data_IF_400332749402
#
_entry.id   IF_400332749402
#
_cell.length_a   1.000
_cell.length_b   1.000
_cell.length_c   1.000
_cell.angle_alpha   90.00
_cell.angle_beta   90.00
_cell.angle_gamma   90.00
#
_symmetry.space_group_name_H-M   'P 1'
#
loop_
_entity.id
_entity.type
_entity.pdbx_description
1 polymer ?
#
# COMPACT_ATOMS: atom_id res chain seq x y z
N UNK A 1 -60.73 -66.17 -32.93
CA UNK A 1 -59.55 -65.19 -33.44
C UNK A 1 -59.73 -63.89 -32.78
N UNK A 2 -58.28 -63.89 -32.26
CA UNK A 2 -57.63 -62.33 -31.39
C UNK A 2 -58.59 -61.12 -31.66
N UNK A 3 -59.02 -60.77 -30.38
CA UNK A 3 -58.86 -58.73 -30.71
C UNK A 3 -58.12 -58.17 -30.51
N UNK A 4 -57.26 -57.94 -31.84
CA UNK A 4 -56.20 -57.06 -31.46
C UNK A 4 -56.31 -55.38 -31.52
N UNK A 5 -55.92 -55.06 -30.07
CA UNK A 5 -55.94 -53.75 -29.71
C UNK A 5 -55.26 -52.39 -30.05
N UNK A 6 -56.24 -51.75 -30.79
CA UNK A 6 -55.84 -50.84 -31.49
C UNK A 6 -55.38 -49.58 -30.45
N UNK A 7 -55.04 -49.37 -28.99
CA UNK A 7 -54.69 -48.88 -28.31
C UNK A 7 -53.26 -48.55 -27.83
N UNK A 8 -52.65 -49.87 -28.13
CA UNK A 8 -51.05 -49.49 -28.06
C UNK A 8 -49.72 -48.53 -28.45
N UNK A 9 -50.30 -48.18 -29.93
CA UNK A 9 -49.81 -47.95 -30.43
C UNK A 9 -49.31 -46.10 -30.17
N UNK A 10 -50.85 -45.43 -30.11
CA UNK A 10 -50.60 -44.00 -29.86
C UNK A 10 -50.11 -43.73 -28.46
N UNK A 11 -50.84 -44.77 -27.78
CA UNK A 11 -49.95 -44.62 -25.92
C UNK A 11 -48.25 -44.83 -26.06
N UNK A 12 -47.22 -45.72 -26.86
CA UNK A 12 -46.10 -45.70 -27.41
C UNK A 12 -45.74 -44.35 -27.48
N UNK A 13 -46.44 -43.53 -28.69
CA UNK A 13 -45.66 -42.75 -29.09
C UNK A 13 -45.83 -41.32 -28.12
N UNK A 14 -47.21 -41.15 -26.96
CA UNK A 14 -46.98 -39.92 -26.36
C UNK A 14 -45.89 -40.28 -25.06
N UNK A 15 -45.67 -41.85 -24.64
CA UNK A 15 -44.31 -42.02 -23.44
C UNK A 15 -43.44 -41.71 -23.93
N UNK A 16 -42.83 -41.66 -25.58
CA UNK A 16 -42.04 -41.32 -26.39
C UNK A 16 -41.56 -39.94 -26.13
N UNK A 17 -42.43 -39.30 -26.40
CA UNK A 17 -42.68 -37.68 -26.69
C UNK A 17 -42.33 -37.16 -25.63
N UNK A 18 -42.93 -37.56 -24.33
CA UNK A 18 -42.68 -37.24 -22.77
C UNK A 18 -41.14 -37.16 -22.53
N UNK A 19 -40.71 -38.72 -23.04
CA UNK A 19 -39.07 -39.03 -22.19
C UNK A 19 -38.61 -38.53 -23.15
N UNK A 20 -38.69 -37.89 -24.07
CA UNK A 20 -37.66 -37.04 -25.03
C UNK A 20 -37.75 -35.68 -24.43
N UNK A 21 -38.99 -35.12 -24.29
CA UNK A 21 -38.79 -33.76 -23.27
C UNK A 21 -38.17 -33.80 -21.93
N UNK A 22 -38.41 -34.74 -21.40
CA UNK A 22 -37.89 -34.81 -20.03
C UNK A 22 -36.42 -34.93 -20.06
N UNK A 23 -35.65 -35.90 -21.28
CA UNK A 23 -34.67 -36.02 -21.67
C UNK A 23 -33.85 -34.43 -21.95
N UNK A 24 -34.36 -33.73 -22.59
CA UNK A 24 -33.59 -32.47 -23.28
C UNK A 24 -34.04 -31.72 -22.09
N UNK A 25 -34.67 -31.52 -20.84
CA UNK A 25 -34.97 -30.84 -19.60
C UNK A 25 -33.67 -31.00 -19.17
N UNK A 26 -33.64 -32.22 -18.62
CA UNK A 26 -32.39 -32.90 -17.89
C UNK A 26 -31.12 -32.45 -18.18
N UNK A 27 -30.75 -32.13 -19.37
CA UNK A 27 -29.86 -32.32 -20.11
C UNK A 27 -29.52 -30.53 -20.03
N UNK A 28 -30.60 -29.78 -20.29
CA UNK A 28 -30.24 -28.46 -20.43
C UNK A 28 -30.20 -27.73 -18.87
N UNK A 29 -30.59 -28.44 -17.79
CA UNK A 29 -30.34 -28.02 -16.19
C UNK A 29 -29.29 -28.37 -15.86
N UNK A 30 -29.03 -29.93 -16.28
CA UNK A 30 -26.94 -30.25 -15.87
C UNK A 30 -26.32 -29.06 -16.86
N UNK A 31 -26.28 -28.71 -18.10
CA UNK A 31 -25.72 -27.38 -18.64
C UNK A 31 -25.77 -26.27 -18.11
N UNK A 32 -26.76 -25.95 -17.10
CA UNK A 32 -27.01 -24.35 -16.60
C UNK A 32 -26.39 -24.63 -15.13
N UNK A 33 -26.09 -26.15 -14.60
CA UNK A 33 -25.51 -26.16 -13.27
C UNK A 33 -23.98 -26.52 -13.58
N UNK A 34 -23.91 -26.49 -14.36
CA UNK A 34 -22.15 -26.94 -14.71
C UNK A 34 -21.33 -25.68 -15.07
N UNK A 35 -22.48 -24.52 -15.59
CA UNK A 35 -22.21 -23.64 -15.85
C UNK A 35 -22.11 -22.63 -14.89
N UNK A 36 -22.90 -22.77 -13.79
CA UNK A 36 -22.87 -22.03 -12.91
C UNK A 36 -21.92 -22.28 -11.64
N UNK A 37 -21.42 -23.61 -11.54
CA UNK A 37 -20.19 -24.23 -10.92
C UNK A 37 -19.19 -23.73 -11.27
N UNK A 38 -19.00 -23.50 -13.16
CA UNK A 38 -17.46 -23.09 -13.25
C UNK A 38 -17.46 -21.55 -13.04
N UNK A 39 -18.69 -20.58 -13.04
CA UNK A 39 -18.53 -19.35 -12.67
C UNK A 39 -18.15 -19.14 -11.39
N UNK A 40 -18.59 -19.74 -10.31
CA UNK A 40 -18.55 -20.27 -8.93
C UNK A 40 -17.01 -20.26 -8.68
N UNK A 41 -16.70 -21.05 -9.62
CA UNK A 41 -15.03 -22.17 -9.30
C UNK A 41 -14.36 -20.81 -9.62
N UNK A 42 -14.08 -20.19 -10.75
CA UNK A 42 -13.56 -19.05 -11.55
C UNK A 42 -13.53 -17.85 -10.34
N UNK A 43 -14.59 -17.67 -10.20
CA UNK A 43 -14.43 -16.44 -8.93
C UNK A 43 -13.62 -16.80 -7.81
N UNK A 44 -13.70 -17.98 -7.57
CA UNK A 44 -12.86 -18.02 -6.01
C UNK A 44 -11.67 -18.19 -5.95
N UNK A 45 -11.17 -18.85 -7.15
CA UNK A 45 -10.01 -18.74 -7.79
C UNK A 45 -9.16 -17.44 -8.18
N UNK A 46 -10.09 -17.02 -8.97
CA UNK A 46 -9.60 -15.43 -8.76
C UNK A 46 -9.41 -14.57 -7.71
N UNK A 47 -10.27 -14.56 -6.79
CA UNK A 47 -10.04 -13.95 -5.09
C UNK A 47 -8.87 -14.63 -4.34
N UNK A 48 -8.37 -15.86 -4.15
CA UNK A 48 -7.47 -16.95 -4.17
C UNK A 48 -6.03 -16.10 -4.38
N UNK A 49 -5.88 -16.05 -5.91
CA UNK A 49 -4.68 -15.12 -6.76
C UNK A 49 -4.56 -13.63 -6.10
N UNK A 50 -5.71 -12.84 -5.85
CA UNK A 50 -5.66 -11.63 -5.64
C UNK A 50 -5.10 -11.84 -4.05
N UNK A 51 -5.41 -12.50 -3.06
CA UNK A 51 -5.04 -12.18 -1.87
C UNK A 51 -3.48 -13.02 -1.79
N UNK A 52 -3.39 -14.16 -2.71
CA UNK A 52 -2.04 -14.45 -2.59
C UNK A 52 -0.46 -13.26 -3.08
N UNK A 53 -1.51 -12.49 -4.20
CA UNK A 53 -0.56 -11.21 -4.91
C UNK A 53 -0.18 -10.47 -3.53
N UNK A 54 -1.68 -9.70 -3.08
CA UNK A 54 -1.65 -8.84 -1.52
C UNK A 54 -0.89 -9.36 -0.58
N UNK A 55 -0.92 -10.41 -0.30
CA UNK A 55 0.36 -11.52 0.98
C UNK A 55 1.63 -10.95 0.46
N UNK A 56 1.85 -11.86 -0.70
CA UNK A 56 3.03 -11.86 -1.43
C UNK A 56 3.90 -10.02 -1.44
N UNK A 57 3.05 -9.16 -1.58
CA UNK A 57 3.14 -7.79 -1.55
C UNK A 57 3.29 -6.83 0.06
N UNK A 58 2.41 -8.06 0.42
CA UNK A 58 2.29 -7.43 2.54
C UNK A 58 3.68 -7.85 3.19
N UNK A 59 4.36 -9.36 2.36
CA UNK A 59 5.59 -9.76 2.90
C UNK A 59 6.88 -9.45 2.87
N UNK A 60 6.30 -8.65 1.37
CA UNK A 60 7.99 -8.27 0.77
C UNK A 60 8.39 -6.82 1.17
N UNK A 61 7.00 -6.28 1.43
CA UNK A 61 6.65 -4.72 1.81
C UNK A 61 7.89 -4.52 3.33
N UNK A 62 7.09 -6.00 4.40
CA UNK A 62 7.81 -6.46 5.46
C UNK A 62 9.53 -6.67 5.68
N UNK A 63 10.11 -6.88 4.63
CA UNK A 63 11.13 -7.55 4.86
C UNK A 63 12.04 -6.01 4.92
N UNK A 64 12.56 -5.27 6.09
CA UNK A 64 13.52 -4.35 5.75
C UNK A 64 14.96 -4.80 4.96
N UNK A 65 14.94 -4.47 3.86
CA UNK A 65 16.19 -4.35 2.96
C UNK A 65 17.39 -3.64 3.24
N UNK A 66 17.64 -3.75 4.54
CA UNK A 66 18.85 -2.97 5.20
C UNK A 66 19.15 -3.88 6.67
N UNK A 67 20.53 -3.09 6.82
CA UNK A 67 20.90 -3.91 8.25
C UNK A 67 19.97 -2.70 9.76
N UNK A 68 19.02 -3.79 10.25
CA UNK A 68 18.56 -2.72 11.50
C UNK A 68 18.89 -3.09 12.57
N UNK A 69 19.37 -2.53 13.28
CA UNK A 69 19.54 -1.98 14.41
C UNK A 69 18.42 -2.25 15.15
N UNK A 70 18.07 -3.10 16.18
CA UNK A 70 17.33 -3.58 17.25
C UNK A 70 17.04 -2.35 17.90
N UNK A 71 15.59 -1.81 18.29
CA UNK A 71 15.53 -0.85 19.02
C UNK A 71 16.00 -1.01 20.74
N UNK A 72 16.70 -0.57 21.17
CA UNK A 72 17.00 -0.31 22.85
C UNK A 72 15.97 -0.46 23.50
N UNK A 73 16.42 -0.97 24.84
CA UNK A 73 15.60 -0.91 25.56
C UNK A 73 14.99 0.00 26.35
N UNK A 74 16.31 1.34 26.25
CA UNK A 74 15.75 2.40 26.68
C UNK A 74 16.57 3.39 25.79
N UNK A 75 15.63 3.87 24.60
CA UNK A 75 15.82 5.03 23.63
C UNK A 75 16.35 6.43 24.21
N UNK A 76 17.54 6.57 23.83
CA UNK A 76 17.93 7.98 24.13
C UNK A 76 18.30 8.77 22.76
N UNK A 77 17.63 9.79 22.37
CA UNK A 77 17.49 9.93 21.07
C UNK A 77 17.45 11.98 21.00
N UNK A 78 18.36 11.81 20.35
CA UNK A 78 18.97 13.62 19.65
C UNK A 78 18.24 13.68 18.29
N UNK A 79 17.57 15.02 18.04
CA UNK A 79 16.26 15.65 16.86
C UNK A 79 17.92 16.21 15.98
N UNK A 80 17.71 15.45 14.53
CA UNK A 80 18.20 16.07 13.72
C UNK A 80 17.86 16.71 12.72
N UNK A 81 17.70 18.17 12.10
CA UNK A 81 16.84 18.41 10.64
C UNK A 81 18.02 17.93 9.84
N UNK A 82 17.26 17.52 8.56
CA UNK A 82 17.55 16.88 7.20
C UNK A 82 18.90 18.10 6.54
N UNK A 83 18.93 18.96 7.21
CA UNK A 83 20.02 20.18 7.19
C UNK A 83 21.17 20.10 8.18
N UNK A 84 21.03 19.91 9.36
CA UNK A 84 22.43 19.83 10.11
C UNK A 84 22.56 18.09 9.47
N UNK A 85 21.80 17.00 9.06
CA UNK A 85 22.43 15.68 8.66
C UNK A 85 22.71 15.41 6.93
N UNK A 86 22.73 16.64 6.54
CA UNK A 86 23.23 16.92 5.07
C UNK A 86 24.05 17.77 5.42
N UNK A 87 25.19 18.85 6.19
CA UNK A 87 26.31 19.14 6.61
C UNK A 87 27.33 18.40 7.21
N UNK A 88 28.42 18.17 6.34
CA UNK A 88 28.95 17.36 6.71
C UNK A 88 29.92 17.86 7.82
N UNK A 89 30.35 19.33 8.12
CA UNK A 89 31.14 19.34 9.51
C UNK A 89 30.02 19.13 10.87
N UNK A 90 28.96 19.49 10.46
CA UNK A 90 27.63 19.62 11.63
C UNK A 90 27.24 18.11 12.17
N UNK A 91 27.15 17.19 10.85
CA UNK A 91 27.09 15.56 11.10
C UNK A 91 28.08 15.07 11.93
N UNK A 92 29.41 15.65 11.09
CA UNK A 92 30.64 14.80 12.38
C UNK A 92 30.86 15.45 13.49
N UNK A 93 30.60 16.78 13.81
CA UNK A 93 30.60 17.45 15.42
C UNK A 93 29.23 16.32 15.80
N UNK A 94 28.15 15.79 15.14
CA UNK A 94 27.22 15.43 16.06
C UNK A 94 27.81 13.88 16.50
N UNK A 95 27.71 13.28 15.32
CA UNK A 95 28.59 12.02 15.64
C UNK A 95 29.29 12.02 16.79
N UNK A 96 30.44 12.44 16.72
CA UNK A 96 31.58 12.64 18.07
C UNK A 96 30.96 13.02 19.63
N UNK A 97 29.50 13.95 19.10
CA UNK A 97 28.77 14.12 20.23
C UNK A 97 27.92 12.70 20.76
N UNK A 98 27.04 12.21 19.75
CA UNK A 98 27.02 10.97 20.06
C UNK A 98 27.57 9.81 20.83
N UNK A 99 28.82 9.43 20.23
CA UNK A 99 30.04 8.96 20.57
C UNK A 99 30.76 9.30 21.89
N UNK A 100 30.45 10.58 22.38
CA UNK A 100 31.06 10.67 23.91
C UNK A 100 30.10 10.99 24.86
N UNK A 101 28.43 10.52 24.69
CA UNK A 101 27.38 10.42 25.26
C UNK A 101 27.09 9.32 25.32
N UNK A 102 25.80 9.23 26.51
CA UNK A 102 24.91 8.31 26.63
C UNK A 102 23.61 8.16 25.38
N UNK A 103 23.76 8.84 24.81
CA UNK A 103 23.03 9.14 23.63
C UNK A 103 22.86 7.76 22.60
N UNK A 104 21.92 7.11 22.48
CA UNK A 104 22.03 5.98 22.04
C UNK A 104 21.30 5.77 20.32
N UNK A 105 20.10 6.71 20.10
CA UNK A 105 19.81 7.04 19.13
C UNK A 105 19.54 8.25 18.44
N UNK A 106 19.17 8.58 16.89
CA UNK A 106 18.74 9.75 16.17
C UNK A 106 17.34 9.77 15.88
N UNK A 107 16.74 11.12 15.76
CA UNK A 107 15.85 10.97 15.02
C UNK A 107 16.52 12.01 13.92
N UNK A 108 15.67 11.74 12.34
CA UNK A 108 16.40 12.28 11.44
C UNK A 108 15.57 12.05 10.62
N UNK A 109 14.99 13.66 9.75
CA UNK A 109 13.62 13.83 9.37
C UNK A 109 14.08 13.44 7.82
N UNK A 110 12.72 12.06 7.67
CA UNK A 110 12.59 12.08 6.02
C UNK A 110 12.33 13.20 5.37
N UNK A 111 11.00 13.34 5.86
CA UNK A 111 9.90 14.67 5.50
C UNK A 111 9.56 15.43 6.67
N UNK A 112 9.99 16.88 6.33
CA UNK A 112 10.03 17.85 7.13
C UNK A 112 8.26 18.58 6.89
N UNK A 113 8.03 19.54 7.88
CA UNK A 113 6.93 20.16 7.99
C UNK A 113 6.48 21.28 6.78
N UNK A 114 7.90 21.44 6.06
CA UNK A 114 7.44 21.87 4.75
C UNK A 114 7.28 21.31 3.40
N UNK A 115 6.81 19.81 3.88
CA UNK A 115 6.73 18.68 2.94
C UNK A 115 7.60 18.74 2.02
N UNK A 116 9.08 18.81 2.24
CA UNK A 116 9.92 18.62 1.58
C UNK A 116 10.46 16.91 1.96
N UNK A 117 11.09 16.32 0.84
CA UNK A 117 11.99 14.80 1.40
C UNK A 117 12.63 15.20 1.16
N UNK A 118 13.38 14.49 2.20
CA UNK A 118 15.43 15.36 2.38
C UNK A 118 16.34 14.88 1.70
N UNK A 119 16.04 13.75 1.42
CA UNK A 119 17.13 13.19 0.27
C UNK A 119 16.32 12.33 -1.16
N UNK A 120 16.78 12.17 -2.41
CA UNK A 120 16.35 11.73 -3.43
C UNK A 120 15.68 10.19 -3.14
N UNK A 121 14.36 10.14 -3.64
CA UNK A 121 13.85 8.83 -3.62
C UNK A 121 13.67 8.69 -5.16
N UNK A 122 14.15 7.37 -5.77
CA UNK A 122 13.40 6.68 -7.08
C UNK A 122 12.01 6.16 -6.91
N UNK A 123 11.30 7.25 -7.33
CA UNK A 123 9.70 6.68 -6.92
C UNK A 123 8.77 7.68 -8.27
N UNK A 124 8.14 7.21 -9.32
CA UNK A 124 7.80 7.95 -10.29
C UNK A 124 6.56 9.29 -9.52
N UNK A 125 6.32 8.83 -8.50
CA UNK A 125 5.16 9.41 -8.09
C UNK A 125 5.86 10.91 -7.12
N UNK A 126 6.73 10.52 -6.59
CA UNK A 126 7.72 11.55 -5.99
C UNK A 126 8.25 12.79 -6.97
N UNK A 127 8.75 12.24 -7.89
CA UNK A 127 9.84 12.84 -9.34
C UNK A 127 8.25 13.55 -9.86
N UNK A 128 7.19 13.28 -9.81
CA UNK A 128 6.45 13.64 -10.71
C UNK A 128 5.88 14.96 -10.26
N UNK A 129 5.66 14.94 -8.76
CA UNK A 129 5.75 16.05 -8.00
C UNK A 129 6.76 17.04 -7.74
N UNK A 130 7.96 16.57 -7.96
CA UNK A 130 9.09 17.54 -7.12
C UNK A 130 9.08 17.44 -5.83
N UNK A 131 8.78 16.80 -5.02
CA UNK A 131 8.22 17.04 -3.64
C UNK A 131 9.57 16.76 -2.69
N UNK A 132 10.40 16.11 -3.57
CA UNK A 132 12.04 15.99 -2.40
C UNK A 132 13.39 16.84 -2.64
N UNK A 133 14.09 16.58 -2.13
CA UNK A 133 15.55 17.49 -2.57
C UNK A 133 17.11 16.78 -2.10
N UNK A 134 18.06 17.34 -2.47
CA UNK A 134 19.07 16.96 -2.03
C UNK A 134 19.40 17.43 -0.85
N UNK A 135 18.75 17.66 0.28
CA UNK A 135 19.68 18.06 1.69
C UNK A 135 20.51 16.92 2.20
N UNK A 136 20.36 15.45 2.17
CA UNK A 136 20.96 14.69 2.26
C UNK A 136 21.45 13.91 1.40
N UNK A 137 22.64 14.92 0.96
CA UNK A 137 22.78 14.25 -0.25
C UNK A 137 23.13 12.25 -0.46
N UNK A 138 24.26 12.19 0.39
CA UNK A 138 24.59 10.92 0.98
C UNK A 138 23.96 9.79 2.33
N UNK A 139 22.27 9.79 1.50
CA UNK A 139 21.58 9.22 3.20
C UNK A 139 22.35 7.68 3.25
N UNK A 140 22.59 6.85 2.16
CA UNK A 140 22.97 5.72 2.76
C UNK A 140 24.31 5.52 3.48
N UNK A 141 25.66 6.53 3.26
CA UNK A 141 26.56 6.84 4.06
C UNK A 141 26.24 7.26 5.38
N UNK A 142 25.51 8.30 5.35
CA UNK A 142 25.04 8.73 6.98
C UNK A 142 24.12 7.36 7.79
N UNK A 143 23.24 6.72 6.73
CA UNK A 143 22.46 5.65 7.50
C UNK A 143 23.85 4.27 7.89
N UNK A 144 24.96 3.94 7.11
CA UNK A 144 25.81 3.15 7.56
C UNK A 144 26.91 3.75 8.52
N UNK A 145 27.05 5.26 8.35
CA UNK A 145 28.06 5.56 9.69
C UNK A 145 27.22 5.19 11.20
N UNK A 146 26.00 5.74 11.18
CA UNK A 146 25.46 5.63 12.45
C UNK A 146 25.14 4.02 12.92
N UNK A 147 24.93 3.22 11.94
CA UNK A 147 24.73 1.53 11.54
C UNK A 147 26.06 0.87 12.78
N UNK A 148 27.29 1.83 12.21
CA UNK A 148 28.42 1.24 12.39
C UNK A 148 28.80 1.45 13.50
N UNK A 149 28.34 2.86 14.14
CA UNK A 149 28.45 3.53 15.60
C UNK A 149 27.11 2.98 16.58
N UNK A 150 26.67 1.81 16.44
CA UNK A 150 25.72 1.27 17.19
C UNK A 150 24.47 2.06 17.62
N UNK A 151 24.27 3.27 16.63
CA UNK A 151 23.22 3.88 16.70
C UNK A 151 21.98 3.81 16.07
N UNK A 152 20.49 3.53 17.13
CA UNK A 152 19.44 3.32 16.37
C UNK A 152 18.51 4.63 15.57
N UNK A 153 17.79 3.90 14.68
CA UNK A 153 17.67 5.48 14.01
C UNK A 153 16.18 5.28 13.84
N UNK A 154 15.66 6.75 13.90
CA UNK A 154 13.97 7.05 13.99
C UNK A 154 13.77 7.75 13.03
N UNK A 155 13.19 7.55 11.88
CA UNK A 155 12.62 8.13 10.60
C UNK A 155 11.33 9.07 11.15
N UNK A 156 11.89 10.49 11.48
CA UNK A 156 10.56 11.11 11.13
C UNK A 156 10.27 12.20 10.17
N UNK A 157 8.35 11.53 9.79
CA UNK A 157 7.94 12.22 9.02
C UNK A 157 6.64 12.27 9.19
N UNK A 158 6.57 14.11 9.03
CA UNK A 158 5.60 14.96 9.14
C UNK A 158 4.08 14.63 8.26
N UNK A 159 3.40 13.78 8.46
CA UNK A 159 2.21 13.51 7.77
C UNK A 159 0.96 14.40 7.01
N UNK A 160 0.11 15.41 7.83
CA UNK A 160 -0.79 16.22 7.66
C UNK A 160 -0.01 17.24 7.45
N UNK A 161 1.08 18.28 7.89
CA UNK A 161 1.52 19.42 7.67
C UNK A 161 2.12 19.40 6.83
N UNK A 162 1.58 19.61 5.22
CA UNK A 162 2.29 19.35 3.92
C UNK A 162 1.95 20.47 2.77
N UNK A 163 2.74 21.97 3.17
CA UNK A 163 2.54 23.00 2.18
C UNK A 163 2.71 22.54 0.93
N UNK A 164 3.96 21.93 0.44
CA UNK A 164 4.17 21.60 -0.43
C UNK A 164 2.94 20.71 -1.10
N UNK A 165 2.91 19.44 -0.98
CA UNK A 165 1.72 18.43 -0.77
C UNK A 165 0.61 19.36 -1.77
N UNK A 166 -0.25 20.34 -0.56
CA UNK A 166 -1.29 21.03 -0.84
C UNK A 166 -1.43 22.34 -1.63
N UNK A 167 -0.02 22.45 -1.83
CA UNK A 167 0.18 22.96 -3.55
C UNK A 167 -0.12 22.27 -4.69
N UNK A 168 0.50 21.23 -4.64
CA UNK A 168 0.58 20.58 -6.19
C UNK A 168 -0.76 19.52 -6.14
N UNK A 169 -1.35 19.56 -5.15
CA UNK A 169 -2.52 18.95 -4.73
C UNK A 169 -3.44 19.25 -4.07
N UNK A 170 -4.08 20.46 -4.03
CA UNK A 170 -4.99 20.99 -3.57
C UNK A 170 -6.30 20.20 -3.09
N UNK A 171 -6.60 18.97 -4.10
CA UNK A 171 -7.85 18.20 -4.20
C UNK A 171 -7.52 17.34 -3.05
N UNK A 172 -6.17 17.11 -2.51
CA UNK A 172 -5.90 15.98 -1.46
C UNK A 172 -5.67 17.25 0.19
N UNK A 173 -6.25 18.04 0.10
CA UNK A 173 -6.09 19.08 1.08
C UNK A 173 -7.40 19.44 1.86
N UNK A 174 -7.62 19.82 3.22
CA UNK A 174 -8.61 20.24 3.66
C UNK A 174 -9.18 21.28 2.88
N UNK A 175 -10.72 21.50 3.15
CA UNK A 175 -10.90 22.78 2.48
C UNK A 175 -11.99 23.39 3.39
N UNK A 176 -12.17 24.75 3.35
CA UNK A 176 -13.30 25.93 3.70
C UNK A 176 -14.70 25.19 3.50
N UNK A 177 -15.41 25.49 4.13
CA UNK A 177 -16.86 25.07 4.27
C UNK A 177 -17.46 26.09 3.14
N UNK A 178 -16.87 27.52 3.71
CA UNK A 178 -17.62 28.75 3.03
C UNK A 178 -17.32 28.17 1.16
N UNK A 179 -15.94 28.49 0.78
CA UNK A 179 -15.65 28.87 -0.41
C UNK A 179 -15.12 27.38 -1.25
N UNK A 180 -14.68 26.28 -0.33
CA UNK A 180 -14.13 25.00 -1.05
C UNK A 180 -12.60 25.04 -1.15
N UNK A 181 -11.79 26.33 -1.27
CA UNK A 181 -11.24 26.31 -1.19
C UNK A 181 -9.62 26.07 0.31
N UNK A 182 -8.70 25.74 -0.20
CA UNK A 182 -7.82 24.97 0.64
C UNK A 182 -7.60 25.95 2.36
N UNK A 183 -7.73 25.47 2.91
CA UNK A 183 -8.04 25.79 4.38
C UNK A 183 -6.74 26.22 4.41
N UNK A 184 -6.29 26.84 5.09
CA UNK A 184 -4.85 27.24 5.88
C UNK A 184 -5.10 27.60 7.41
N UNK A 185 -3.74 28.02 7.83
CA UNK A 185 -3.85 27.83 9.49
C UNK A 185 -3.36 29.40 9.65
N UNK A 186 -3.48 29.76 11.08
CA UNK A 186 -3.04 31.67 11.58
C UNK A 186 -1.84 32.01 10.31
N UNK A 187 -0.93 30.49 10.51
CA UNK A 187 0.15 31.12 9.50
C UNK A 187 0.59 31.17 8.04
N UNK A 188 -0.92 30.66 7.16
CA UNK A 188 -0.52 30.34 6.20
C UNK A 188 -0.29 28.67 6.04
N UNK A 189 -0.18 27.86 6.53
CA UNK A 189 -0.02 26.53 6.21
C UNK A 189 -1.11 25.61 6.08
N UNK A 190 -0.98 25.17 5.12
CA UNK A 190 -1.99 23.72 4.72
C UNK A 190 -1.64 22.40 5.16
N UNK A 191 -3.32 21.62 5.21
CA UNK A 191 -2.38 20.29 5.87
C UNK A 191 -3.35 19.09 4.60
N UNK A 192 -3.16 18.18 4.83
CA UNK A 192 -3.69 17.49 3.42
C UNK A 192 -4.54 16.64 4.74
N UNK A 193 -5.62 15.95 3.72
CA UNK A 193 -6.80 15.21 4.28
C UNK A 193 -6.59 13.98 3.52
N UNK A 194 -6.94 13.01 3.94
CA UNK A 194 -6.56 11.77 3.27
C UNK A 194 -8.08 10.96 3.35
#
# INVERSE_FOLDING_TARGET
>A
MSKRSYYTTPLLVITTLISLGTFVRIQHFIQEQAYADSVYLNRSFEQYALAIHVFDRIQKAQQPSGEHISTPEQVRAIYISSWVAGTPSLRNDLIRFIKNSEINSVVIDIKDSTGVISFDIDNNLIDSLGTDSTRISDIEELLSELHHAGVYIIGRLTAFQDPLLSQKKPEWSFTRVDNGQTWKDRKGLAFINT
#
